data_IF_827798954449
#
_entry.id   IF_827798954449
#
_cell.length_a   1.000
_cell.length_b   1.000
_cell.length_c   1.000
_cell.angle_alpha   90.00
_cell.angle_beta   90.00
_cell.angle_gamma   90.00
#
_symmetry.space_group_name_H-M   'P 1'
#
loop_
_entity.id
_entity.type
_entity.pdbx_description
1 polymer ?
#
# COMPACT_ATOMS: atom_id res chain seq x y z
N UNK A 1 8.12 -20.09 5.96
CA UNK A 1 6.85 -18.98 5.88
C UNK A 1 5.77 -19.66 5.95
N UNK A 2 4.61 -18.99 6.92
CA UNK A 2 3.65 -19.31 6.41
C UNK A 2 2.89 -18.57 5.22
N UNK A 3 1.99 -19.53 4.83
CA UNK A 3 0.93 -18.38 3.53
C UNK A 3 -0.30 -18.24 4.23
N UNK A 4 -0.02 -16.80 3.97
CA UNK A 4 -1.43 -15.84 4.52
C UNK A 4 -2.52 -16.52 3.07
N UNK A 5 -3.27 -17.13 3.26
CA UNK A 5 -4.22 -17.51 2.61
C UNK A 5 -5.67 -16.47 2.48
N UNK A 6 -5.89 -16.32 3.54
CA UNK A 6 -7.08 -15.28 4.06
C UNK A 6 -6.80 -13.72 4.16
N UNK A 7 -7.00 -12.67 3.50
CA UNK A 7 -7.11 -11.64 3.42
C UNK A 7 -7.30 -10.78 3.19
N UNK A 8 -7.89 -9.39 3.67
CA UNK A 8 -9.24 -8.77 3.09
C UNK A 8 -8.97 -8.00 1.93
N UNK A 9 -7.33 -7.79 1.79
CA UNK A 9 -7.02 -6.82 0.62
C UNK A 9 -7.23 -7.81 -0.74
N UNK A 10 -7.74 -7.31 -1.76
CA UNK A 10 -7.63 -8.45 -3.02
C UNK A 10 -5.99 -8.23 -3.75
N UNK A 11 -5.57 -9.16 -3.91
CA UNK A 11 -4.25 -9.62 -4.60
C UNK A 11 -3.70 -7.88 -5.35
N UNK A 12 -4.53 -7.71 -6.65
CA UNK A 12 -4.08 -6.13 -7.29
C UNK A 12 -3.74 -5.39 -6.34
N UNK A 13 -4.64 -5.31 -5.16
CA UNK A 13 -4.55 -4.09 -3.84
C UNK A 13 -3.21 -4.10 -3.22
N UNK A 14 -3.19 -5.61 -2.50
CA UNK A 14 -1.92 -5.48 -2.08
C UNK A 14 -0.47 -5.52 -3.11
N UNK A 15 -0.37 -6.04 -4.48
CA UNK A 15 0.32 -5.58 -5.59
C UNK A 15 0.68 -4.06 -5.25
N UNK A 16 -0.71 -3.65 -5.53
CA UNK A 16 -0.19 -1.85 -5.65
C UNK A 16 0.39 -1.29 -4.17
N UNK A 17 0.01 -1.79 -3.21
CA UNK A 17 0.93 -1.02 -2.41
C UNK A 17 2.29 -1.95 -1.84
N UNK A 18 2.23 -2.70 -2.10
CA UNK A 18 3.62 -3.30 -2.55
C UNK A 18 4.74 -2.53 -2.81
N UNK A 19 3.90 -1.94 -4.41
CA UNK A 19 5.12 -0.79 -5.56
C UNK A 19 4.76 0.47 -4.97
N UNK A 20 3.93 0.78 -4.15
CA UNK A 20 3.99 1.98 -3.29
C UNK A 20 5.04 1.77 -2.02
N UNK A 21 5.24 0.90 -1.13
CA UNK A 21 6.16 0.80 -0.31
C UNK A 21 7.79 0.73 -1.13
N UNK A 22 7.30 -0.48 -1.61
CA UNK A 22 9.57 -1.12 -2.54
C UNK A 22 9.76 0.28 -3.37
N UNK A 23 8.74 0.81 -4.52
CA UNK A 23 9.56 1.81 -5.36
C UNK A 23 9.36 2.49 -5.72
N UNK A 24 7.96 3.37 -4.98
CA UNK A 24 8.12 4.97 -5.22
C UNK A 24 9.10 5.63 -4.27
N UNK A 25 9.50 5.21 -2.91
CA UNK A 25 10.59 6.55 -2.18
C UNK A 25 11.64 6.56 -3.68
N UNK A 26 12.23 5.75 -4.27
CA UNK A 26 13.03 5.95 -4.77
C UNK A 26 13.00 6.90 -6.44
N UNK A 27 11.48 6.45 -6.36
CA UNK A 27 10.92 7.57 -7.60
C UNK A 27 10.81 9.19 -6.94
N UNK A 28 10.74 9.25 -5.71
CA UNK A 28 10.15 10.58 -4.99
C UNK A 28 11.19 11.32 -4.78
N UNK A 29 12.66 10.97 -4.58
CA UNK A 29 13.56 11.54 -4.17
C UNK A 29 13.38 12.04 -2.97
N UNK A 30 12.99 11.64 -2.41
CA UNK A 30 13.07 12.38 -1.02
C UNK A 30 11.33 13.00 -0.40
N UNK A 31 10.91 13.39 -1.38
CA UNK A 31 9.62 13.84 -1.14
C UNK A 31 8.55 12.92 -0.87
N UNK A 32 7.64 13.25 0.07
CA UNK A 32 6.21 12.73 0.56
C UNK A 32 5.34 11.87 -0.16
N UNK A 33 5.10 10.27 -0.19
CA UNK A 33 3.82 9.79 -1.01
C UNK A 33 2.75 9.96 -0.15
N UNK A 34 1.85 10.03 -0.86
CA UNK A 34 0.46 10.20 -0.78
C UNK A 34 -0.20 8.62 -1.26
N UNK A 35 -0.69 7.98 -1.04
CA UNK A 35 -1.21 6.65 -1.26
C UNK A 35 -2.99 7.25 -2.02
N UNK A 36 -3.51 7.18 -3.11
CA UNK A 36 -4.77 7.94 -3.03
C UNK A 36 -5.42 6.40 -3.46
N UNK A 37 -6.49 6.47 -2.71
CA UNK A 37 -7.74 5.65 -2.95
C UNK A 37 -9.20 6.01 -2.04
N UNK A 38 -9.90 5.35 -3.20
CA UNK A 38 -11.36 5.37 -2.44
C UNK A 38 -11.75 4.29 -1.62
N UNK A 39 -10.85 2.95 -1.49
CA UNK A 39 -11.17 1.76 -0.93
C UNK A 39 -10.95 1.65 0.39
N UNK A 40 -11.88 1.52 0.99
CA UNK A 40 -11.91 1.50 2.40
C UNK A 40 -10.59 0.55 3.05
N UNK A 41 -10.83 -0.76 2.82
CA UNK A 41 -9.80 -1.20 3.34
C UNK A 41 -8.29 -1.41 2.55
N UNK A 42 -8.27 -0.66 1.47
CA UNK A 42 -7.29 -0.63 0.87
C UNK A 42 -6.30 0.43 1.77
N UNK A 43 -7.20 1.73 1.86
CA UNK A 43 -6.52 2.53 2.60
C UNK A 43 -6.49 2.44 4.00
N UNK A 44 -6.89 1.44 4.35
CA UNK A 44 -6.70 1.24 6.07
C UNK A 44 -5.23 0.28 5.79
N UNK A 45 -5.29 -0.99 5.13
CA UNK A 45 -3.90 -1.15 4.67
C UNK A 45 -2.81 -0.28 4.64
N UNK A 46 -2.81 0.54 3.62
CA UNK A 46 -1.90 2.14 3.20
C UNK A 46 -1.12 1.94 4.85
N UNK A 47 -2.65 2.87 5.11
CA UNK A 47 -2.50 3.42 7.01
C UNK A 47 -1.73 2.41 7.76
N UNK A 48 -2.24 0.97 7.93
CA UNK A 48 -1.28 0.44 8.52
C UNK A 48 -0.05 -0.16 8.05
N UNK A 49 0.73 -0.04 7.11
CA UNK A 49 1.85 0.57 6.33
C UNK A 49 2.99 1.70 6.15
N UNK A 50 2.36 2.53 7.40
CA UNK A 50 2.32 3.51 7.62
C UNK A 50 2.38 4.85 6.24
N UNK A 51 1.52 4.49 5.81
CA UNK A 51 1.82 5.48 3.97
C UNK A 51 0.45 6.64 4.75
N UNK A 52 0.83 7.48 3.89
CA UNK A 52 -0.30 8.65 4.08
C UNK A 52 -1.76 8.49 3.03
N UNK A 53 -2.51 8.87 3.53
CA UNK A 53 -3.99 8.41 2.38
C UNK A 53 -4.70 9.89 2.37
N UNK A 54 -4.66 9.62 1.07
CA UNK A 54 -5.56 10.58 0.61
C UNK A 54 -7.17 10.09 -0.24
#
# INVERSE_FOLDING_TARGET
>A
MPIVTDHRVPTLDAIHLAVAIEECPALADGEAIEFVTRDRDQAAAAVALRLMVR
#
